data_IF_296392592334
#
_entry.id   IF_296392592334
#
_cell.length_a   1.000
_cell.length_b   1.000
_cell.length_c   1.000
_cell.angle_alpha   90.00
_cell.angle_beta   90.00
_cell.angle_gamma   90.00
#
_symmetry.space_group_name_H-M   'P 1'
#
loop_
_entity.id
_entity.type
_entity.pdbx_description
1 polymer ?
#
# COMPACT_ATOMS: atom_id res chain seq x y z
N UNK A 1 5.64 -20.95 16.56
CA UNK A 1 4.57 -19.42 16.66
C UNK A 1 4.21 -19.53 15.17
N UNK A 2 3.02 -18.90 14.93
CA UNK A 2 1.82 -18.88 13.27
C UNK A 2 2.75 -17.13 13.99
N UNK A 3 2.98 -17.28 12.32
CA UNK A 3 3.36 -15.45 12.21
C UNK A 3 2.47 -15.15 11.38
N UNK A 4 2.31 -13.98 12.23
CA UNK A 4 1.25 -12.76 11.69
C UNK A 4 1.61 -12.46 10.62
N UNK A 5 0.43 -11.66 9.50
CA UNK A 5 0.80 -11.15 8.46
C UNK A 5 1.51 -9.37 8.78
N UNK A 6 2.70 -9.15 7.93
CA UNK A 6 2.97 -7.73 8.03
C UNK A 6 1.71 -6.33 7.20
N UNK A 7 1.49 -5.27 7.60
CA UNK A 7 0.63 -4.79 7.02
C UNK A 7 1.27 -3.75 6.35
N UNK A 8 1.28 -3.37 5.69
CA UNK A 8 2.51 -1.82 4.72
C UNK A 8 0.97 -1.17 3.90
N UNK A 9 1.12 0.28 4.39
CA UNK A 9 0.25 0.97 3.76
C UNK A 9 0.93 2.41 2.64
N UNK A 10 0.39 2.36 1.56
CA UNK A 10 0.96 3.13 0.55
C UNK A 10 0.12 4.54 0.92
N UNK A 11 0.67 5.70 1.56
CA UNK A 11 -0.04 6.49 1.81
C UNK A 11 0.51 8.10 1.24
N UNK A 12 -0.61 8.83 1.17
CA UNK A 12 -0.11 10.17 0.66
C UNK A 12 -1.49 10.97 0.64
N UNK A 13 -1.86 12.18 1.25
CA UNK A 13 -2.70 12.91 1.24
C UNK A 13 -2.74 13.41 -0.18
N UNK A 14 -1.52 13.44 -1.77
CA UNK A 14 -1.88 14.18 -2.55
C UNK A 14 -1.92 13.37 -3.63
N UNK A 15 -2.86 13.48 -4.18
CA UNK A 15 -3.17 12.31 -5.78
C UNK A 15 -1.55 12.33 -6.78
N UNK A 16 -1.54 11.26 -7.57
CA UNK A 16 -0.77 11.14 -8.54
C UNK A 16 0.72 11.18 -8.07
N UNK A 17 1.21 11.01 -6.84
CA UNK A 17 2.17 10.59 -5.88
C UNK A 17 3.08 9.24 -6.36
N UNK A 18 1.81 8.07 -6.96
CA UNK A 18 2.37 6.79 -7.28
C UNK A 18 2.34 5.60 -5.99
N UNK A 19 1.40 5.80 -5.34
CA UNK A 19 0.95 5.48 -4.41
C UNK A 19 0.42 3.90 -4.90
N UNK A 20 -0.81 3.79 -5.77
CA UNK A 20 -1.07 2.96 -6.29
C UNK A 20 -0.20 2.09 -6.85
N UNK A 21 0.89 3.28 -8.17
CA UNK A 21 1.71 2.11 -8.79
C UNK A 21 2.54 1.56 -8.27
N UNK A 22 3.64 1.86 -6.69
CA UNK A 22 4.42 1.41 -6.27
C UNK A 22 3.79 0.10 -4.81
N UNK A 23 2.51 0.23 -4.62
CA UNK A 23 1.72 -0.56 -4.11
C UNK A 23 1.25 -2.07 -5.20
N UNK A 24 1.03 -1.85 -6.29
CA UNK A 24 0.82 -2.98 -6.91
C UNK A 24 2.69 -3.61 -7.91
N UNK A 25 3.48 -2.67 -7.86
CA UNK A 25 4.83 -2.91 -7.92
C UNK A 25 5.72 -4.02 -6.93
N UNK A 26 5.25 -3.29 -5.62
CA UNK A 26 5.84 -4.15 -4.31
C UNK A 26 4.75 -5.21 -4.31
N UNK A 27 3.39 -5.51 -4.53
CA UNK A 27 3.23 -6.96 -4.26
C UNK A 27 3.69 -7.62 -5.41
N UNK A 28 4.27 -7.21 -6.63
CA UNK A 28 4.86 -7.72 -7.72
C UNK A 28 6.08 -8.58 -6.95
N UNK A 29 6.85 -7.48 -6.39
CA UNK A 29 8.16 -7.96 -6.14
C UNK A 29 8.14 -8.65 -4.83
N UNK A 30 7.31 -8.71 -4.14
CA UNK A 30 7.30 -9.73 -2.68
C UNK A 30 6.92 -10.67 -3.29
N UNK A 31 5.46 -11.69 -4.30
CA UNK A 31 5.76 -12.47 -5.02
C UNK A 31 6.83 -12.63 -5.98
N UNK A 32 7.48 -12.20 -6.42
CA UNK A 32 9.12 -12.89 -6.51
C UNK A 32 10.07 -12.96 -5.54
N UNK A 33 10.11 -12.72 -4.23
CA UNK A 33 10.92 -13.17 -3.14
C UNK A 33 9.79 -14.65 -2.55
N UNK A 34 8.61 -14.66 -3.20
CA UNK A 34 8.39 -16.06 -2.75
C UNK A 34 7.28 -15.92 -1.77
N UNK A 35 6.78 -14.44 -1.21
CA UNK A 35 5.74 -14.14 -0.15
C UNK A 35 4.48 -14.41 -0.94
N UNK A 36 3.60 -14.55 -0.14
CA UNK A 36 1.90 -14.82 0.28
C UNK A 36 1.50 -13.35 0.22
N UNK A 37 0.85 -12.44 -0.57
CA UNK A 37 0.70 -11.79 -0.79
C UNK A 37 -1.05 -11.15 -1.03
N UNK A 38 -1.49 -10.53 -0.16
CA UNK A 38 -3.06 -9.83 -0.73
C UNK A 38 -2.97 -8.47 -0.70
N UNK A 39 -3.65 -8.03 -1.52
CA UNK A 39 -3.50 -6.32 -1.72
C UNK A 39 -4.89 -6.02 -1.73
N UNK A 40 -5.22 -4.70 -0.84
CA UNK A 40 -6.28 -4.18 -0.59
C UNK A 40 -6.57 -2.88 -1.35
N UNK A 41 -7.80 -2.65 -2.21
CA UNK A 41 -7.67 -1.57 -2.85
C UNK A 41 -8.78 -0.87 -2.13
N UNK A 42 -8.12 0.45 -1.47
CA UNK A 42 -9.26 1.16 -0.68
C UNK A 42 -9.67 2.49 -0.69
N UNK A 43 -9.07 3.17 -2.19
CA UNK A 43 -9.32 4.24 -3.07
C UNK A 43 -10.40 4.22 -3.89
N UNK A 44 -11.61 4.60 -3.74
CA UNK A 44 -13.03 4.70 -4.17
C UNK A 44 -13.12 4.23 -5.71
N UNK A 45 -12.03 4.72 -6.09
CA UNK A 45 -11.91 4.46 -7.71
C UNK A 45 -11.29 3.01 -7.94
N UNK A 46 -11.15 2.29 -6.88
CA UNK A 46 -10.78 0.86 -7.43
C UNK A 46 -10.08 0.93 -8.73
N UNK A 47 -8.44 1.27 -8.54
CA UNK A 47 -7.69 1.07 -9.35
C UNK A 47 -7.13 -0.16 -9.84
N UNK A 48 -6.83 -0.54 -7.93
CA UNK A 48 -5.73 -1.64 -8.54
C UNK A 48 -6.61 -2.83 -9.36
N UNK A 49 -7.77 -2.97 -8.49
CA UNK A 49 -9.07 -3.93 -8.92
C UNK A 49 -9.57 -3.46 -10.62
N UNK A 50 -9.59 -2.68 -10.76
CA UNK A 50 -9.57 -2.48 -12.51
C UNK A 50 -8.54 -3.17 -13.19
N UNK A 51 -7.30 -2.79 -13.19
CA UNK A 51 -6.32 -3.25 -13.09
C UNK A 51 -5.90 -5.00 -13.19
N UNK A 52 -6.65 -5.25 -12.74
CA UNK A 52 -6.84 -6.90 -12.50
C UNK A 52 -7.67 -7.50 -13.61
N UNK A 53 -8.82 -6.64 -13.75
CA UNK A 53 -9.83 -7.16 -14.32
C UNK A 53 -9.40 -7.34 -16.16
N UNK A 54 -8.73 -5.88 -16.03
CA UNK A 54 -8.33 -6.00 -17.72
C UNK A 54 -6.79 -6.79 -18.04
N UNK A 55 -5.85 -7.16 -16.68
CA UNK A 55 -4.68 -7.97 -16.87
C UNK A 55 -5.63 -9.60 -17.00
N UNK A 56 -6.15 -9.97 -16.37
CA UNK A 56 -7.36 -11.45 -16.51
C UNK A 56 -7.88 -11.26 -17.68
N UNK A 57 -8.12 -10.38 -18.76
CA UNK A 57 -8.91 -10.47 -20.00
C UNK A 57 -8.00 -10.22 -20.64
N UNK A 58 -6.77 -9.53 -20.37
CA UNK A 58 -5.83 -10.14 -21.86
C UNK A 58 -4.68 -11.43 -21.66
N UNK A 59 -4.90 -11.39 -20.56
CA UNK A 59 -3.46 -12.95 -20.14
C UNK A 59 -4.41 -14.02 -19.79
N UNK A 60 -6.22 -13.66 -19.59
CA UNK A 60 -6.54 -15.28 -19.63
C UNK A 60 -6.95 -15.13 -18.13
N UNK A 61 -7.49 -16.49 -17.06
CA UNK A 61 -7.75 -16.63 -15.80
C UNK A 61 -6.50 -17.95 -15.62
N UNK A 62 -5.11 -17.26 -16.03
CA UNK A 62 -4.29 -18.24 -15.77
C UNK A 62 -4.33 -17.93 -13.58
N UNK A 63 -4.03 -19.05 -13.06
CA UNK A 63 -3.43 -18.53 -11.52
C UNK A 63 -2.94 -17.20 -11.37
N UNK A 64 -3.78 -16.60 -10.66
CA UNK A 64 -3.05 -15.05 -10.44
C UNK A 64 -2.27 -15.02 -9.20
N UNK A 65 -1.08 -14.27 -9.12
CA UNK A 65 -0.03 -14.10 -8.26
C UNK A 65 -0.16 -14.20 -7.00
N UNK A 66 -1.16 -13.23 -7.08
CA UNK A 66 -2.03 -12.79 -5.47
C UNK A 66 -4.02 -12.51 -5.65
N UNK A 67 -3.70 -11.99 -4.62
CA UNK A 67 -5.47 -11.70 -4.22
C UNK A 67 -5.45 -10.15 -4.19
N UNK A 68 -6.69 -9.36 -5.07
CA UNK A 68 -6.64 -7.80 -5.27
C UNK A 68 -8.14 -8.15 -4.46
N UNK A 69 -8.74 -7.38 -3.84
CA UNK A 69 -9.60 -7.12 -2.77
C UNK A 69 -10.08 -5.53 -2.90
N UNK A 70 -11.21 -5.01 -3.48
CA UNK A 70 -11.74 -3.53 -3.13
C UNK A 70 -12.16 -3.53 -2.00
N UNK A 71 -11.92 -2.80 -0.74
CA UNK A 71 -13.05 -2.21 0.42
C UNK A 71 -12.69 -0.49 0.60
N UNK A 72 -13.56 0.06 0.56
CA UNK A 72 -14.00 1.46 1.20
C UNK A 72 -13.61 1.78 2.62
N UNK A 73 -12.83 2.62 3.17
CA UNK A 73 -12.44 2.88 3.80
C UNK A 73 -13.14 4.27 4.79
N UNK A 74 -14.92 3.81 4.51
CA UNK A 74 -15.37 5.09 5.18
C UNK A 74 -16.03 4.70 6.43
N UNK A 75 -15.98 3.54 7.03
CA UNK A 75 -16.42 2.86 8.00
C UNK A 75 -15.71 2.48 9.27
N UNK A 76 -15.12 3.43 10.54
CA UNK A 76 -14.08 3.32 11.49
C UNK A 76 -14.61 1.24 12.26
N UNK A 77 -15.23 1.10 12.57
CA UNK A 77 -15.60 -0.16 13.05
C UNK A 77 -15.41 -1.18 11.82
N UNK A 78 -15.94 -0.93 11.09
CA UNK A 78 -15.47 -1.90 9.66
C UNK A 78 -14.01 -2.14 9.36
N UNK A 79 -13.24 -0.86 9.40
CA UNK A 79 -12.08 -0.91 9.23
C UNK A 79 -10.86 -1.31 10.43
N UNK A 80 -11.90 -1.68 11.38
CA UNK A 80 -10.76 -2.38 12.55
C UNK A 80 -11.51 -3.20 12.33
N UNK A 81 -12.35 -4.19 11.75
CA UNK A 81 -12.74 -5.71 11.89
C UNK A 81 -11.78 -6.28 11.03
N UNK A 82 -11.78 -5.43 9.58
CA UNK A 82 -10.63 -5.65 8.74
C UNK A 82 -9.18 -6.21 9.40
N UNK A 83 -8.71 -5.14 9.89
CA UNK A 83 -7.63 -4.75 10.15
C UNK A 83 -7.05 -6.18 11.14
N UNK A 84 -7.85 -6.31 11.91
CA UNK A 84 -8.40 -7.54 12.98
C UNK A 84 -7.85 -8.86 12.07
N UNK A 85 -9.16 -8.98 11.89
CA UNK A 85 -8.86 -10.40 10.28
C UNK A 85 -7.70 -10.46 9.80
N UNK A 86 -7.14 -9.40 8.98
CA UNK A 86 -6.30 -9.46 8.16
C UNK A 86 -4.65 -10.27 9.48
N UNK A 87 -4.59 -9.29 10.21
CA UNK A 87 -3.62 -9.87 11.32
C UNK A 87 -3.83 -11.32 11.89
N UNK A 88 -4.70 -11.82 11.43
CA UNK A 88 -4.86 -13.11 12.12
C UNK A 88 -5.21 -13.95 11.43
N UNK A 89 -5.10 -14.22 10.17
CA UNK A 89 -4.82 -14.79 9.11
C UNK A 89 -3.23 -15.45 8.79
N UNK A 90 -3.23 -16.96 8.90
CA UNK A 90 -1.65 -17.72 8.61
C UNK A 90 -1.46 -17.74 7.71
N UNK A 91 -2.21 -17.49 6.88
CA UNK A 91 -2.38 -17.87 5.17
C UNK A 91 -1.90 -16.66 4.28
N UNK A 92 -1.59 -15.55 4.98
CA UNK A 92 -1.09 -14.46 4.34
C UNK A 92 0.53 -14.10 4.88
N UNK A 93 1.31 -13.65 4.38
CA UNK A 93 2.55 -13.12 4.70
C UNK A 93 2.58 -11.82 4.95
N UNK A 94 1.98 -11.01 3.75
CA UNK A 94 2.11 -9.21 4.02
C UNK A 94 0.52 -8.81 3.04
N UNK A 95 0.19 -8.15 3.93
CA UNK A 95 -1.45 -7.52 3.35
C UNK A 95 -0.65 -6.33 3.09
N UNK A 96 -0.87 -5.41 1.45
CA UNK A 96 -0.79 -3.91 1.15
C UNK A 96 -2.22 -3.60 0.91
N UNK A 97 -2.23 -2.29 1.42
CA UNK A 97 -2.83 -1.80 1.65
C UNK A 97 -2.75 -0.27 0.69
N UNK A 98 -3.30 0.38 -0.12
CA UNK A 98 -3.51 0.98 -1.02
C UNK A 98 -4.64 2.09 -0.71
N UNK A 99 -4.60 3.14 0.30
CA UNK A 99 -5.23 4.31 0.81
C UNK A 99 -5.31 5.07 0.08
N UNK A 100 -7.18 5.77 0.21
CA UNK A 100 -7.08 7.28 -0.38
C UNK A 100 -6.14 8.16 -0.63
N UNK A 101 -6.54 9.14 -1.70
CA UNK A 101 -5.81 10.50 -1.51
C UNK A 101 -6.40 11.32 -0.52
N UNK A 102 -7.44 10.99 0.30
CA UNK A 102 -7.90 12.35 1.08
C UNK A 102 -7.56 11.46 2.50
N UNK A 103 -7.65 12.43 3.75
CA UNK A 103 -7.68 12.13 4.75
C UNK A 103 -9.16 12.26 6.06
N UNK A 104 -9.70 12.87 4.85
CA UNK A 104 -11.40 13.22 5.13
C UNK A 104 -12.27 11.74 5.36
N UNK A 105 -11.75 10.53 5.36
CA UNK A 105 -12.08 9.19 5.48
C UNK A 105 -12.02 8.68 6.64
N UNK A 106 -13.07 8.23 7.49
CA UNK A 106 -12.97 8.00 9.23
C UNK A 106 -12.33 6.24 9.22
N UNK A 107 -12.69 5.74 8.10
CA UNK A 107 -11.66 4.42 8.94
C UNK A 107 -10.22 4.42 8.25
N UNK A 108 -9.36 5.97 8.09
CA UNK A 108 -8.32 5.69 7.97
C UNK A 108 -7.74 5.84 9.37
N UNK A 109 -7.84 6.43 10.24
CA UNK A 109 -7.30 6.66 11.50
C UNK A 109 -7.11 5.31 12.18
N UNK A 110 -8.12 3.64 12.03
CA UNK A 110 -7.64 2.39 12.43
C UNK A 110 -6.70 1.72 11.80
N UNK A 111 -7.19 2.12 10.12
CA UNK A 111 -5.86 1.80 9.32
C UNK A 111 -4.82 1.74 9.43
N UNK A 112 -4.57 3.08 9.46
CA UNK A 112 -3.11 3.76 10.07
C UNK A 112 -2.21 3.30 11.33
N UNK A 113 -3.36 2.67 12.50
CA UNK A 113 -3.10 2.51 14.05
C UNK A 113 -2.54 1.25 13.85
N UNK A 114 -2.96 0.43 13.08
CA UNK A 114 -2.37 -1.05 12.90
C UNK A 114 -2.25 -1.04 11.66
N UNK A 115 -0.93 -0.50 11.20
CA UNK A 115 -0.26 -0.64 9.78
C UNK A 115 1.00 -0.99 10.62
N UNK A 116 1.89 -2.00 10.19
CA UNK A 116 3.62 -2.13 10.44
C UNK A 116 3.94 -1.10 9.84
N UNK A 117 3.89 -0.71 8.36
CA UNK A 117 4.79 0.07 7.67
C UNK A 117 4.27 0.76 6.91
N UNK A 118 4.29 2.03 7.07
CA UNK A 118 3.90 3.18 6.17
C UNK A 118 4.33 3.61 4.67
N UNK A 119 4.35 3.33 3.91
CA UNK A 119 5.33 3.74 2.90
C UNK A 119 4.77 5.12 2.05
N UNK A 120 5.55 5.97 2.21
CA UNK A 120 5.14 7.45 1.96
C UNK A 120 5.58 8.14 0.18
N UNK A 121 5.09 7.63 -0.92
CA UNK A 121 5.85 8.10 -1.83
C UNK A 121 5.61 9.32 -2.01
N UNK A 122 6.20 10.85 -2.65
CA UNK A 122 6.01 11.76 -2.71
C UNK A 122 6.98 12.86 -4.23
N UNK A 123 6.52 13.49 -4.17
CA UNK A 123 7.80 14.18 -5.54
C UNK A 123 8.18 15.26 -4.98
N UNK A 124 10.07 15.95 -5.32
CA UNK A 124 10.73 17.01 -5.17
C UNK A 124 9.92 18.08 -5.96
N UNK A 125 8.78 18.65 -5.82
CA UNK A 125 7.90 19.52 -6.36
C UNK A 125 7.34 20.84 -5.34
N UNK A 126 7.11 21.79 -5.77
CA UNK A 126 6.66 23.02 -5.00
C UNK A 126 4.83 22.17 -4.18
N UNK A 127 4.17 21.86 -4.92
CA UNK A 127 2.87 21.33 -4.63
C UNK A 127 3.14 19.96 -3.84
N UNK A 128 4.03 19.25 -3.89
CA UNK A 128 4.09 17.60 -2.96
C UNK A 128 4.52 17.95 -1.77
N UNK A 129 5.85 18.51 -1.47
CA UNK A 129 6.48 18.52 -0.48
C UNK A 129 5.43 18.83 0.37
N UNK A 130 5.19 19.96 0.54
CA UNK A 130 4.18 20.92 1.43
C UNK A 130 3.11 19.81 1.90
N UNK A 131 2.75 19.14 0.73
CA UNK A 131 1.36 18.31 1.11
C UNK A 131 1.87 16.94 1.68
N UNK A 132 2.83 16.28 1.35
CA UNK A 132 3.76 14.94 2.12
C UNK A 132 4.16 15.75 3.55
N UNK A 133 4.59 16.73 3.67
CA UNK A 133 4.65 17.13 4.71
C UNK A 133 3.94 17.33 6.10
N UNK A 134 2.50 17.77 5.46
CA UNK A 134 1.31 17.85 6.37
C UNK A 134 1.13 16.35 6.61
N UNK A 135 0.72 15.37 6.05
CA UNK A 135 0.55 14.28 6.05
C UNK A 135 1.70 13.73 7.24
N UNK A 136 2.97 13.66 6.79
CA UNK A 136 4.09 13.27 7.85
C UNK A 136 3.65 13.85 9.69
N UNK A 137 3.10 15.05 9.46
CA UNK A 137 2.78 15.76 10.81
C UNK A 137 1.49 15.40 11.55
N UNK A 138 0.66 14.37 10.83
CA UNK A 138 -0.82 14.54 10.72
C UNK A 138 -0.26 12.71 11.46
N UNK A 139 0.43 11.79 11.45
CA UNK A 139 0.98 10.65 11.55
C UNK A 139 1.59 10.81 12.56
N UNK A 140 2.52 11.85 12.69
CA UNK A 140 3.11 12.05 13.90
C UNK A 140 2.34 12.63 15.09
N UNK A 141 1.71 13.32 14.57
CA UNK A 141 0.22 13.82 15.95
C UNK A 141 -0.25 12.11 16.04
N UNK A 142 -1.00 11.58 15.24
CA UNK A 142 -1.69 10.53 15.39
C UNK A 142 -0.78 9.51 16.47
N UNK A 143 0.49 9.18 15.96
CA UNK A 143 1.51 8.36 16.88
C UNK A 143 1.75 9.10 18.34
N UNK A 144 2.18 10.26 18.65
CA UNK A 144 1.68 10.93 19.64
C UNK A 144 0.09 10.33 20.62
N UNK A 145 -1.01 10.41 19.51
CA UNK A 145 -2.40 10.04 20.49
C UNK A 145 -2.45 9.36 20.79
N UNK A 146 -2.07 8.32 20.07
CA UNK A 146 -2.40 6.85 20.50
C UNK A 146 -1.47 5.92 20.80
N UNK A 147 -0.16 6.77 21.36
CA UNK A 147 1.13 5.86 21.85
C UNK A 147 1.57 4.95 21.21
N UNK A 148 1.78 3.45 22.37
CA UNK A 148 2.15 2.62 21.91
C UNK A 148 1.45 1.44 21.33
N UNK A 149 -0.02 2.03 20.87
CA UNK A 149 -0.68 1.31 20.01
C UNK A 149 -0.45 1.59 18.33
N UNK A 150 -0.26 2.38 18.29
CA UNK A 150 0.82 2.51 16.60
C UNK A 150 2.18 2.86 16.61
N UNK A 151 2.76 1.14 16.00
CA UNK A 151 4.26 1.05 16.00
C UNK A 151 4.63 1.08 14.62
N UNK A 152 4.05 1.81 13.88
CA UNK A 152 4.27 1.61 12.48
C UNK A 152 5.03 2.56 12.27
N UNK A 153 5.84 1.74 11.36
CA UNK A 153 8.02 2.61 10.58
C UNK A 153 7.46 3.36 9.19
N UNK A 154 7.98 4.21 9.02
CA UNK A 154 7.86 5.42 7.95
C UNK A 154 8.49 5.39 6.93
N UNK A 155 9.01 4.51 5.67
CA UNK A 155 9.64 4.32 4.66
C UNK A 155 9.08 6.16 3.68
N UNK A 156 9.79 6.79 3.11
CA UNK A 156 9.69 8.04 2.66
C UNK A 156 10.40 8.37 1.72
N UNK A 157 9.60 8.30 -0.10
CA UNK A 157 9.95 7.58 -1.19
C UNK A 157 10.29 8.51 -2.46
N UNK A 158 11.24 9.20 -2.29
CA UNK A 158 11.17 10.39 -3.33
C UNK A 158 11.05 9.52 -4.83
N UNK A 159 9.35 9.96 -5.17
CA UNK A 159 9.18 8.60 -6.11
C UNK A 159 9.39 10.08 -7.96
N UNK A 160 9.26 9.46 -9.06
CA UNK A 160 9.24 10.04 -9.92
C UNK A 160 10.21 10.97 -10.47
N UNK A 161 11.09 10.48 -9.89
CA UNK A 161 11.69 12.05 -10.09
C UNK A 161 12.92 11.63 -11.18
N UNK A 162 12.71 13.00 -12.19
CA UNK A 162 13.18 13.71 -13.30
C UNK A 162 14.71 13.64 -13.57
N UNK A 163 15.48 13.20 -13.66
CA UNK A 163 17.06 13.41 -13.53
C UNK A 163 17.47 14.71 -14.67
N UNK A 164 16.69 14.88 -15.21
CA UNK A 164 16.56 16.37 -16.03
C UNK A 164 16.31 17.59 -16.05
N UNK A 165 15.77 17.55 -14.20
CA UNK A 165 15.79 18.62 -13.94
C UNK A 165 16.25 18.70 -12.29
N UNK A 166 16.56 19.63 -11.47
CA UNK A 166 17.21 19.31 -10.46
C UNK A 166 18.25 20.64 -11.43
N UNK A 167 18.50 21.75 -10.69
CA UNK A 167 19.37 22.78 -11.19
C UNK A 167 20.02 23.02 -10.02
N UNK A 168 21.10 24.04 -9.45
CA UNK A 168 21.90 23.51 -8.39
C UNK A 168 21.21 24.16 -6.98
N UNK A 169 20.54 25.17 -6.99
CA UNK A 169 19.38 25.37 -5.99
C UNK A 169 18.47 24.38 -5.89
N UNK A 170 18.13 23.63 -6.79
CA UNK A 170 16.79 23.21 -6.72
C UNK A 170 17.54 21.62 -5.73
N UNK A 171 18.51 21.30 -6.34
CA UNK A 171 19.39 20.31 -5.92
C UNK A 171 19.76 19.95 -3.89
N UNK A 172 20.27 21.56 -3.61
CA UNK A 172 20.14 21.83 -2.23
C UNK A 172 18.68 21.73 -1.49
N UNK A 173 17.31 22.35 -2.23
CA UNK A 173 16.10 22.10 -1.42
C UNK A 173 16.04 21.00 -1.43
N UNK A 174 16.30 20.21 -2.33
CA UNK A 174 15.65 18.51 -1.91
C UNK A 174 16.28 17.71 -1.03
N UNK A 175 17.76 18.45 -0.92
CA UNK A 175 18.62 17.64 0.15
C UNK A 175 17.79 18.33 1.65
N UNK A 176 17.81 19.59 1.89
CA UNK A 176 17.40 20.01 3.26
C UNK A 176 15.90 19.49 3.43
N UNK A 177 14.83 19.30 2.01
CA UNK A 177 13.37 18.17 2.65
C UNK A 177 13.73 17.08 2.70
N UNK A 178 14.80 16.68 2.39
CA UNK A 178 15.36 15.26 2.32
C UNK A 178 15.76 14.86 4.34
N UNK A 179 16.52 15.71 4.90
CA UNK A 179 16.90 15.89 6.31
C UNK A 179 15.52 16.41 6.77
N UNK A 180 14.54 17.31 6.45
CA UNK A 180 13.62 17.80 7.15
C UNK A 180 12.46 16.25 7.34
N UNK A 181 12.78 15.57 6.01
CA UNK A 181 11.87 14.17 6.62
C UNK A 181 12.24 13.08 7.00
N UNK A 182 13.74 13.06 6.97
CA UNK A 182 14.65 12.21 7.88
C UNK A 182 13.60 11.81 9.27
N UNK A 183 13.61 13.01 10.05
CA UNK A 183 12.75 13.19 11.06
C UNK A 183 11.59 12.30 11.63
N UNK A 184 10.66 11.94 10.53
CA UNK A 184 9.71 11.15 10.56
C UNK A 184 9.54 9.89 10.65
N UNK A 185 10.98 9.62 9.48
CA UNK A 185 10.78 8.03 8.88
C UNK A 185 12.01 7.95 8.28
N UNK A 186 12.49 6.95 7.79
CA UNK A 186 13.37 6.26 6.87
C UNK A 186 13.36 7.47 5.20
N UNK A 187 14.39 7.97 4.88
CA UNK A 187 13.97 8.62 3.48
C UNK A 187 15.19 7.58 2.44
N UNK A 188 14.39 7.13 1.50
CA UNK A 188 14.93 5.78 1.22
C UNK A 188 15.83 6.84 -0.21
N UNK A 189 16.14 6.30 -1.33
CA UNK A 189 16.68 6.44 -2.72
C UNK A 189 15.59 6.86 -3.38
N UNK A 190 15.95 7.68 -4.41
CA UNK A 190 15.01 8.38 -5.39
C UNK A 190 14.36 6.99 -6.27
N UNK A 191 13.35 7.29 -6.89
CA UNK A 191 12.88 6.22 -7.94
C UNK A 191 12.73 7.21 -8.83
N UNK A 192 13.66 7.02 -10.05
CA UNK A 192 13.26 7.57 -11.35
C UNK A 192 12.01 7.99 -11.86
N UNK A 193 11.65 9.02 -12.61
CA UNK A 193 10.18 8.70 -13.53
C UNK A 193 10.60 8.09 -14.75
N UNK A 194 10.11 6.78 -15.09
CA UNK A 194 10.28 6.01 -16.55
C UNK A 194 8.97 5.56 -16.36
N UNK A 195 9.06 5.49 -18.25
CA UNK A 195 7.91 4.61 -19.14
C UNK A 195 7.31 3.25 -18.39
N UNK A 196 8.67 2.63 -18.48
CA UNK A 196 8.42 1.10 -17.83
C UNK A 196 7.61 1.08 -16.36
N UNK A 197 7.62 2.09 -15.52
CA UNK A 197 6.71 2.37 -14.24
C UNK A 197 5.38 2.64 -14.39
N UNK A 198 5.49 3.37 -15.63
CA UNK A 198 3.74 3.75 -15.64
C UNK A 198 2.97 2.58 -16.53
N UNK A 199 3.98 1.29 -17.10
CA UNK A 199 3.35 0.08 -17.72
C UNK A 199 3.26 -1.21 -16.83
N UNK A 200 2.66 -0.95 -15.55
CA UNK A 200 2.85 -2.28 -14.44
C UNK A 200 1.24 -3.20 -14.56
N UNK A 201 1.71 -4.21 -14.13
CA UNK A 201 0.32 -5.10 -14.21
C UNK A 201 0.42 -5.55 -13.01
N UNK A 202 -1.05 -5.90 -12.67
CA UNK A 202 -1.35 -6.60 -11.11
C UNK A 202 -0.54 -8.25 -11.71
N UNK A 203 -0.77 -8.74 -12.99
CA UNK A 203 -0.39 -10.24 -13.08
C UNK A 203 1.25 -10.52 -13.81
N UNK A 204 2.11 -9.36 -14.06
CA UNK A 204 3.31 -9.66 -14.34
C UNK A 204 4.59 -9.65 -13.65
N UNK A 205 6.01 -10.67 -13.89
CA UNK A 205 6.99 -10.21 -12.86
C UNK A 205 7.29 -8.59 -13.27
N UNK A 206 8.49 -8.22 -12.45
CA UNK A 206 8.86 -6.53 -12.46
C UNK A 206 9.97 -6.50 -13.30
N UNK A 207 9.90 -7.23 -15.00
CA UNK A 207 11.04 -7.80 -15.84
C UNK A 207 11.59 -5.87 -15.79
N UNK A 208 10.93 -5.20 -16.20
CA UNK A 208 12.13 -4.20 -16.41
C UNK A 208 11.87 -3.17 -15.32
N UNK A 209 10.98 -3.05 -14.66
CA UNK A 209 11.11 -2.55 -12.93
C UNK A 209 12.29 -2.53 -12.05
N UNK A 210 12.17 -3.59 -11.66
CA UNK A 210 13.30 -4.48 -11.03
C UNK A 210 14.56 -3.54 -10.65
N UNK A 211 15.26 -3.44 -11.68
CA UNK A 211 16.27 -2.42 -11.68
C UNK A 211 15.97 -1.39 -11.18
N UNK A 212 14.90 -0.75 -11.44
CA UNK A 212 14.35 0.53 -11.44
C UNK A 212 14.04 0.98 -9.70
N UNK A 213 13.46 -0.21 -8.73
CA UNK A 213 12.94 0.04 -7.84
C UNK A 213 13.89 -1.08 -6.89
N UNK A 214 14.62 -1.99 -7.05
CA UNK A 214 15.25 -2.67 -6.09
C UNK A 214 15.95 -1.83 -5.10
N UNK A 215 16.70 -0.79 -5.26
CA UNK A 215 17.21 -0.05 -4.44
C UNK A 215 16.78 0.63 -3.19
N UNK A 216 15.49 0.36 -3.29
CA UNK A 216 14.01 1.07 -2.80
C UNK A 216 13.24 -0.17 -1.89
N UNK A 217 12.90 -1.23 -2.83
CA UNK A 217 12.32 -1.96 -2.09
C UNK A 217 12.78 -3.38 -1.75
N UNK A 218 14.14 -3.32 -1.84
CA UNK A 218 15.26 -4.22 -0.97
C UNK A 218 15.02 -3.52 0.43
N UNK A 219 15.26 -2.18 0.79
CA UNK A 219 15.47 -1.64 2.05
C UNK A 219 14.12 -1.90 2.74
N UNK A 220 13.36 -1.26 1.86
CA UNK A 220 11.86 -1.76 2.81
C UNK A 220 11.56 -3.13 3.04
N UNK A 221 11.75 -4.49 2.28
CA UNK A 221 12.19 -5.33 2.49
C UNK A 221 12.58 -5.68 3.49
N UNK A 222 13.98 -5.15 4.05
CA UNK A 222 14.36 -5.80 4.95
C UNK A 222 13.88 -5.34 6.10
N UNK A 223 13.96 -3.83 5.98
CA UNK A 223 12.89 -3.40 7.20
C UNK A 223 11.60 -4.35 7.50
N UNK A 224 11.02 -4.78 7.07
CA UNK A 224 9.71 -6.00 7.04
C UNK A 224 10.64 -7.30 7.74
N UNK A 225 11.49 -7.65 6.75
CA UNK A 225 11.99 -8.84 7.24
C UNK A 225 12.79 -9.67 8.17
N UNK A 226 13.61 -8.07 8.70
CA UNK A 226 15.07 -8.63 9.78
C UNK A 226 14.39 -8.84 11.00
N UNK A 227 13.17 -8.32 11.17
CA UNK A 227 12.11 -9.22 12.04
C UNK A 227 11.22 -10.35 12.30
N UNK A 228 11.19 -10.67 10.78
CA UNK A 228 10.83 -12.16 10.45
C UNK A 228 11.34 -13.17 10.16
N UNK A 229 10.93 -14.66 10.33
CA UNK A 229 11.53 -15.36 9.79
C UNK A 229 11.77 -15.59 8.17
N UNK A 230 12.54 -16.36 7.96
CA UNK A 230 12.70 -16.89 6.29
C UNK A 230 11.02 -17.64 6.03
N UNK A 231 10.57 -16.63 4.97
CA UNK A 231 9.29 -17.51 4.06
C UNK A 231 8.92 -18.69 3.69
N UNK A 232 8.31 -19.09 4.32
CA UNK A 232 8.32 -20.62 3.69
C UNK A 232 7.96 -20.70 1.97
N UNK A 233 7.87 -21.61 1.49
CA UNK A 233 7.97 -22.34 0.01
C UNK A 233 5.88 -22.11 -0.11
N UNK A 234 6.00 -21.38 -1.34
CA UNK A 234 4.90 -20.81 -1.32
C UNK A 234 3.84 -21.90 -1.92
N UNK A 235 2.32 -21.96 -0.67
CA UNK A 235 1.39 -23.06 -1.12
C UNK A 235 -0.15 -21.89 -1.67
N UNK A 236 -0.57 -22.51 -2.30
CA UNK A 236 -1.67 -21.80 -2.88
C UNK A 236 -3.22 -22.13 -2.26
N UNK A 237 -3.44 -21.22 -1.50
CA UNK A 237 -4.45 -20.58 -0.45
C UNK A 237 -5.05 -19.65 -0.23
N UNK A 238 -4.86 -18.52 -1.09
CA UNK A 238 -5.47 -16.90 -1.23
C UNK A 238 -7.02 -17.39 -1.65
N UNK A 239 -7.89 -18.39 -1.72
CA UNK A 239 -9.17 -18.45 -2.32
C UNK A 239 -9.97 -18.74 -1.47
N UNK A 240 -9.48 -18.54 0.10
CA UNK A 240 -10.65 -18.55 1.22
C UNK A 240 -11.01 -17.50 1.82
N UNK A 241 -9.97 -16.51 1.95
CA UNK A 241 -10.64 -14.82 2.22
C UNK A 241 -11.70 -14.18 0.88
N UNK A 242 -11.51 -14.38 0.10
CA UNK A 242 -12.52 -14.07 -1.15
C UNK A 242 -13.82 -14.39 -0.84
N UNK A 243 -14.04 -16.14 -0.67
CA UNK A 243 -15.09 -16.32 -0.04
C UNK A 243 -15.67 -15.38 1.00
N UNK A 244 -15.30 -15.61 1.87
CA UNK A 244 -15.49 -15.15 2.90
C UNK A 244 -15.72 -13.13 2.93
N UNK A 245 -15.38 -12.58 2.27
CA UNK A 245 -15.23 -11.33 2.04
C UNK A 245 -16.73 -10.98 1.37
N UNK A 246 -16.77 -11.92 -0.29
CA UNK A 246 -17.88 -11.65 -0.84
C UNK A 246 -19.12 -12.03 -0.43
N UNK A 247 -19.06 -13.39 0.67
CA UNK A 247 -20.45 -13.62 1.70
C UNK A 247 -21.29 -12.35 1.98
N UNK A 248 -20.19 -11.80 3.19
CA UNK A 248 -20.46 -10.46 3.47
C UNK A 248 -20.88 -9.21 2.83
N UNK A 249 -20.43 -9.28 1.59
CA UNK A 249 -20.92 -7.89 0.62
C UNK A 249 -22.72 -8.40 0.19
N UNK A 250 -22.54 -9.85 -0.11
CA UNK A 250 -24.19 -10.11 -0.76
C UNK A 250 -25.27 -10.31 1.01
N UNK A 251 -24.59 -10.92 1.50
CA UNK A 251 -25.25 -10.83 2.75
C UNK A 251 -25.94 -9.21 3.27
N UNK A 252 -24.73 -7.89 2.96
CA UNK A 252 -25.52 -6.64 2.62
C UNK A 252 -26.25 -6.52 2.42
N UNK A 253 -26.04 -6.21 0.96
CA UNK A 253 -26.99 -6.09 -0.60
C UNK A 253 -28.35 -6.83 0.09
N UNK A 254 -28.42 -8.03 0.18
CA UNK A 254 -29.64 -8.42 0.35
C UNK A 254 -30.62 -7.80 1.71
N UNK A 255 -30.04 -7.86 2.24
CA UNK A 255 -30.84 -6.56 3.94
C UNK A 255 -30.82 -5.71 3.39
N UNK A 256 -30.21 -4.38 2.61
CA UNK A 256 -30.59 -3.14 2.01
C UNK A 256 -31.91 -3.57 1.06
N UNK A 257 -31.61 -4.35 0.31
CA UNK A 257 -32.49 -4.20 -0.78
C UNK A 257 -34.02 -4.73 0.36
N UNK A 258 -34.16 -5.71 1.33
CA UNK A 258 -35.05 -6.05 1.85
C UNK A 258 -36.12 -4.50 2.97
N UNK A 259 -34.77 -3.51 2.83
CA UNK A 259 -34.97 -2.47 3.93
C UNK A 259 -35.85 -1.52 2.79
N UNK A 260 -35.07 -1.80 1.29
CA UNK A 260 -36.00 -0.37 0.43
C UNK A 260 -37.54 -0.93 -0.14
N UNK A 261 -38.13 -2.63 0.30
CA UNK A 261 -39.39 -3.00 -0.30
C UNK A 261 -40.53 -2.78 0.98
N UNK A 262 -40.23 -2.60 1.96
CA UNK A 262 -40.84 -1.96 3.11
C UNK A 262 -41.16 -0.68 3.51
N UNK A 263 -40.84 0.14 2.20
CA UNK A 263 -41.36 1.39 2.63
C UNK A 263 -42.09 1.79 1.45
#
# INVERSE_FOLDING_TARGET
MVQTPVIVTFANQKGGVGKTTLCVTFANYLVMKGARVVVIDCDSQHSILKCRKADIKKYGETVTPYDVLAYEANDKQAMTTLMEKLHNDPSIDVVLMDSPGSLKVDGLIPLFVNTDVIVVPFHYDLVTVPSTASFLLFIDRLKKAVGEQMKARLFIVPNLNDGRVGKRHELVLWENTREAFSNYGYVTAKIPKRADMERFSTMAALDRQAGIVSPVFDKIYSGIFDTLQPIREPTLSGIQLTANLNQNEEAQQDADEKQSQDI
#
